data_IF_352703243617
#
_entry.id   IF_352703243617
#
_cell.length_a   1.000
_cell.length_b   1.000
_cell.length_c   1.000
_cell.angle_alpha   90.00
_cell.angle_beta   90.00
_cell.angle_gamma   90.00
#
_symmetry.space_group_name_H-M   'P 1'
#
loop_
_entity.id
_entity.type
_entity.pdbx_description
1 polymer ?
#
# COMPACT_ATOMS: atom_id res chain seq x y z
N UNK A 1 -6.76 19.47 3.34
CA UNK A 1 -5.75 20.34 2.32
C UNK A 1 -4.72 18.90 2.22
N UNK A 2 -3.69 18.28 3.12
CA UNK A 2 -2.72 17.46 3.19
C UNK A 2 -3.01 16.36 2.33
N UNK A 3 -4.03 15.48 2.49
CA UNK A 3 -4.24 14.37 1.38
C UNK A 3 -4.65 14.44 0.01
N UNK A 4 -5.31 15.54 -0.12
CA UNK A 4 -5.15 15.97 -1.72
C UNK A 4 -4.21 16.15 -2.40
N UNK A 5 -2.93 16.57 -1.33
CA UNK A 5 -1.78 17.93 -2.18
C UNK A 5 -1.15 16.23 -2.39
N UNK A 6 -1.16 15.05 -1.42
CA UNK A 6 -0.42 13.92 -1.50
C UNK A 6 -1.30 12.98 -2.59
N UNK A 7 -2.31 13.45 -3.10
CA UNK A 7 -2.87 12.29 -3.76
C UNK A 7 -2.66 13.14 -5.40
N UNK A 8 -2.52 14.65 -5.38
CA UNK A 8 -2.23 15.05 -6.29
C UNK A 8 -0.50 15.00 -6.95
N UNK A 9 0.27 14.97 -5.76
CA UNK A 9 1.66 14.43 -5.71
C UNK A 9 1.89 12.63 -6.65
N UNK A 10 1.79 11.61 -5.79
CA UNK A 10 1.39 10.32 -5.71
C UNK A 10 0.53 9.82 -6.66
N UNK A 11 -0.56 10.56 -6.56
CA UNK A 11 -1.61 9.57 -7.81
C UNK A 11 -1.94 8.50 -7.40
N UNK A 12 -2.04 7.35 -8.10
CA UNK A 12 -2.27 5.88 -7.62
C UNK A 12 -1.84 5.73 -6.36
N UNK A 13 -0.59 5.77 -6.54
CA UNK A 13 0.03 5.41 -5.00
C UNK A 13 -0.55 5.67 -4.17
N UNK A 14 -0.71 7.32 -4.14
CA UNK A 14 -1.44 6.91 -2.26
C UNK A 14 -2.89 6.57 -2.25
N UNK A 15 -3.54 6.23 -3.40
CA UNK A 15 -4.77 5.32 -2.73
C UNK A 15 -4.29 4.02 -2.76
N UNK A 16 -3.32 3.37 -2.85
CA UNK A 16 -2.74 2.08 -2.36
C UNK A 16 -2.24 2.28 -1.14
N UNK A 17 -1.28 3.30 -1.01
CA UNK A 17 -1.09 3.28 0.55
C UNK A 17 -2.26 3.61 1.22
N UNK A 18 -2.98 4.56 1.33
CA UNK A 18 -4.19 4.91 1.99
C UNK A 18 -5.26 3.48 2.28
N UNK A 19 -5.09 2.36 1.41
CA UNK A 19 -5.70 1.25 1.62
C UNK A 19 -5.11 0.35 2.40
N UNK A 20 -3.04 0.35 1.85
CA UNK A 20 -2.83 -0.13 3.78
C UNK A 20 -2.66 0.01 4.63
N UNK A 21 -2.74 1.23 5.05
CA UNK A 21 -2.80 1.83 6.09
C UNK A 21 -4.19 1.76 6.74
N UNK A 22 -5.31 1.81 6.20
CA UNK A 22 -6.48 1.59 6.59
C UNK A 22 -6.69 -0.17 6.90
N UNK A 23 -6.33 -0.96 6.16
CA UNK A 23 -6.39 -1.93 6.89
C UNK A 23 -4.81 -2.61 7.22
N UNK A 24 -3.97 -1.94 8.08
CA UNK A 24 -3.21 -2.13 8.76
C UNK A 24 -3.75 -2.52 10.33
N UNK A 25 -3.32 -3.32 10.94
CA UNK A 25 -3.89 -3.32 12.67
C UNK A 25 -2.54 -2.90 13.26
N UNK A 26 -3.17 -3.24 14.75
CA UNK A 26 -2.57 -2.15 15.93
C UNK A 26 -0.88 -2.01 15.43
N UNK A 27 -0.35 -3.45 14.81
CA UNK A 27 1.06 -3.55 14.93
C UNK A 27 1.48 -3.28 13.25
N UNK A 28 0.63 -2.45 12.58
CA UNK A 28 1.18 -2.07 11.23
C UNK A 28 0.85 -3.48 10.20
N UNK A 29 0.30 -4.36 10.42
CA UNK A 29 0.14 -5.97 9.64
C UNK A 29 -0.85 -5.74 9.00
N UNK A 30 -0.42 -5.75 7.70
CA UNK A 30 -1.37 -5.66 6.77
C UNK A 30 -2.22 -7.37 5.86
N UNK A 31 -3.19 -7.90 5.95
CA UNK A 31 -3.47 -9.04 5.79
C UNK A 31 -4.19 -9.18 4.36
N UNK A 32 -3.67 -8.32 3.31
CA UNK A 32 -4.14 -8.01 2.24
C UNK A 32 -3.90 -8.96 1.19
N UNK A 33 -4.06 -9.61 0.12
CA UNK A 33 -3.66 -10.30 -1.08
C UNK A 33 -3.26 -9.09 -2.10
N UNK A 34 -2.34 -9.42 -3.53
CA UNK A 34 -2.15 -8.41 -4.35
C UNK A 34 -3.63 -8.38 -4.92
N UNK A 35 -4.62 -9.50 -5.09
CA UNK A 35 -5.77 -9.55 -5.79
C UNK A 35 -6.81 -8.32 -5.18
N UNK A 36 -6.79 -8.49 -3.95
CA UNK A 36 -7.63 -7.77 -3.18
C UNK A 36 -7.28 -6.14 -3.45
N UNK A 37 -6.39 -5.72 -3.02
CA UNK A 37 -5.40 -4.27 -3.51
C UNK A 37 -5.61 -4.04 -4.73
N UNK A 38 -5.80 -4.67 -5.92
CA UNK A 38 -5.90 -4.43 -7.24
C UNK A 38 -7.22 -3.97 -7.09
N UNK A 39 -8.40 -4.87 -6.76
CA UNK A 39 -9.77 -4.61 -6.36
C UNK A 39 -10.33 -3.26 -5.76
N UNK A 40 -9.61 -3.55 -4.47
CA UNK A 40 -9.62 -1.89 -3.55
C UNK A 40 -9.15 -0.66 -4.28
N UNK A 41 -8.00 -1.12 -4.70
CA UNK A 41 -7.38 0.49 -5.29
C UNK A 41 -8.10 0.74 -7.06
N UNK A 42 -8.90 -0.31 -7.45
CA UNK A 42 -9.35 -0.20 -8.89
C UNK A 42 -7.76 0.12 -9.88
N UNK A 43 -6.59 -0.49 -9.04
CA UNK A 43 -5.55 -0.61 -10.27
C UNK A 43 -5.13 -1.88 -10.50
N UNK A 44 -4.44 -1.50 -11.41
CA UNK A 44 -3.33 -3.19 -12.20
C UNK A 44 -2.56 -3.98 -11.10
N UNK A 45 -2.46 -5.15 -11.11
CA UNK A 45 -1.76 -5.85 -10.93
C UNK A 45 0.19 -4.75 -10.92
N UNK A 46 0.22 -4.71 -11.95
CA UNK A 46 2.14 -3.87 -12.26
C UNK A 46 1.72 -2.71 -11.21
N UNK A 47 0.50 -1.90 -11.52
CA UNK A 47 0.72 -0.80 -10.47
C UNK A 47 0.76 -0.98 -8.83
N UNK A 48 0.25 -2.10 -8.33
CA UNK A 48 -0.01 -2.68 -7.25
C UNK A 48 1.24 -2.56 -6.84
N UNK A 49 2.09 -3.69 -7.17
CA UNK A 49 3.54 -4.19 -6.94
C UNK A 49 4.60 -3.03 -7.02
N UNK A 50 4.36 -2.58 -8.15
CA UNK A 50 5.24 -1.07 -8.11
C UNK A 50 4.87 -0.43 -6.81
N UNK A 51 3.75 -0.31 -6.45
CA UNK A 51 3.36 0.68 -5.21
C UNK A 51 3.94 -0.06 -3.90
N UNK A 52 3.72 -1.39 -3.54
CA UNK A 52 4.80 -2.12 -2.75
C UNK A 52 6.24 -1.91 -2.67
N UNK A 53 6.62 -2.30 -3.99
CA UNK A 53 8.14 -2.29 -4.10
C UNK A 53 8.56 -0.96 -3.95
N UNK A 54 8.11 0.47 -4.23
CA UNK A 54 8.05 1.76 -3.93
C UNK A 54 8.47 2.02 -2.33
N UNK A 55 7.29 1.02 -1.59
CA UNK A 55 7.13 1.39 -0.53
C UNK A 55 8.27 0.48 0.31
N UNK A 56 8.85 -0.72 -0.04
CA UNK A 56 9.87 -1.59 0.50
C UNK A 56 11.18 -0.77 0.32
N UNK A 57 11.18 -0.33 -1.08
CA UNK A 57 12.64 0.38 -1.36
C UNK A 57 12.49 1.97 -0.40
N UNK A 58 11.18 2.18 -0.09
CA UNK A 58 11.55 3.78 1.10
C UNK A 58 11.75 3.14 2.65
N UNK A 59 12.22 1.64 3.08
CA UNK A 59 11.94 1.16 3.86
C UNK A 59 10.80 1.00 5.03
N UNK A 60 9.16 1.58 4.33
CA UNK A 60 8.41 1.86 5.33
C UNK A 60 7.37 0.53 4.85
N UNK A 61 7.54 -0.53 3.99
CA UNK A 61 6.73 -1.32 3.97
C UNK A 61 7.62 -3.10 4.30
N UNK A 62 7.46 -3.79 4.99
CA UNK A 62 7.97 -4.91 4.69
C UNK A 62 6.93 -6.63 4.17
N UNK A 63 7.67 -6.71 3.42
CA UNK A 63 6.60 -7.92 2.81
C UNK A 63 7.24 -9.43 4.23
N UNK A 64 6.40 -9.69 4.91
CA UNK A 64 6.75 -10.73 5.88
C UNK A 64 6.29 -12.16 5.35
N UNK A 65 5.21 -12.43 4.95
CA UNK A 65 4.49 -13.90 4.20
C UNK A 65 3.97 -13.55 2.67
N UNK A 66 3.18 -14.79 2.12
CA UNK A 66 2.58 -14.29 1.02
C UNK A 66 1.18 -13.62 1.74
N UNK A 67 0.70 -12.68 0.58
CA UNK A 67 -0.37 -11.90 1.28
C UNK A 67 -0.54 -11.34 2.40
N UNK A 68 1.24 -11.20 3.38
CA UNK A 68 0.96 -10.70 4.46
C UNK A 68 2.32 -9.18 4.46
N UNK A 69 1.84 -8.11 4.76
CA UNK A 69 2.89 -7.19 4.99
C UNK A 69 2.99 -6.42 5.79
N UNK A 70 3.67 -5.81 6.33
CA UNK A 70 3.92 -4.88 7.38
C UNK A 70 4.41 -3.14 7.20
N UNK A 71 3.59 -2.32 7.30
CA UNK A 71 4.22 -0.86 7.78
C UNK A 71 5.26 -1.12 8.84
N UNK A 72 6.21 -0.61 8.60
CA UNK A 72 7.84 -0.36 9.57
C UNK A 72 7.06 1.48 9.30
N UNK A 73 6.58 2.13 10.51
CA UNK A 73 6.78 3.55 10.96
C UNK A 73 6.43 3.48 12.57
#
# INVERSE_FOLDING_TARGET
>A
MFERVLNAVLGKKFEIIAILCKYADENGIIKLSIAQICALSNASKPTVINALHFLEQKKVLKKLANKCYQLII
#
